data_IF_381259354694
#
_entry.id   IF_381259354694
#
_cell.length_a   1.000
_cell.length_b   1.000
_cell.length_c   1.000
_cell.angle_alpha   90.00
_cell.angle_beta   90.00
_cell.angle_gamma   90.00
#
_symmetry.space_group_name_H-M   'P 1'
#
loop_
_entity.id
_entity.type
_entity.pdbx_description
1 polymer ?
#
# COMPACT_ATOMS: atom_id res chain seq x y z
N UNK A 1 33.13 -72.24 34.74
CA UNK A 1 34.36 -73.49 34.13
C UNK A 1 34.48 -72.92 32.77
N UNK A 2 35.49 -73.08 32.22
CA UNK A 2 35.73 -73.31 31.09
C UNK A 2 34.86 -72.95 29.40
N UNK A 3 36.18 -72.02 28.78
CA UNK A 3 35.92 -71.00 27.98
C UNK A 3 36.24 -72.07 26.84
N UNK A 4 36.16 -71.99 25.49
CA UNK A 4 36.80 -71.85 24.63
C UNK A 4 36.96 -72.25 23.04
N UNK A 5 37.04 -70.64 21.79
CA UNK A 5 37.01 -70.84 20.45
C UNK A 5 36.46 -71.79 19.94
N UNK A 6 35.70 -71.43 18.40
CA UNK A 6 36.64 -71.29 17.33
C UNK A 6 36.44 -70.83 16.12
N UNK A 7 36.97 -69.67 15.53
CA UNK A 7 36.89 -68.95 14.09
C UNK A 7 37.37 -70.11 13.02
N UNK A 8 36.56 -69.93 12.26
CA UNK A 8 36.85 -70.19 10.60
C UNK A 8 36.69 -69.50 9.43
N UNK A 9 37.17 -68.88 8.76
CA UNK A 9 37.18 -69.30 7.16
C UNK A 9 35.78 -68.42 6.88
N UNK A 10 36.22 -67.44 5.67
CA UNK A 10 35.36 -67.11 4.42
C UNK A 10 34.86 -68.08 3.46
N UNK A 11 34.37 -67.91 2.61
CA UNK A 11 33.66 -68.69 1.02
C UNK A 11 32.87 -67.35 0.87
N UNK A 12 33.18 -67.40 -0.63
CA UNK A 12 32.68 -66.01 -1.47
C UNK A 12 31.38 -66.93 -1.95
N UNK A 13 30.48 -66.55 -2.52
CA UNK A 13 29.18 -66.52 -3.73
C UNK A 13 29.17 -65.08 -4.00
N UNK A 14 29.25 -64.93 -5.05
CA UNK A 14 29.09 -63.49 -6.29
C UNK A 14 27.43 -64.29 -6.82
N UNK A 15 26.74 -63.03 -6.48
CA UNK A 15 25.83 -62.56 -7.53
C UNK A 15 24.63 -62.87 -7.78
N UNK A 16 23.34 -62.50 -7.74
CA UNK A 16 22.85 -61.74 -8.18
C UNK A 16 21.61 -61.26 -7.84
N UNK A 17 21.19 -59.73 -7.94
CA UNK A 17 20.09 -58.98 -7.07
C UNK A 17 19.76 -58.11 -7.78
N UNK A 18 18.91 -58.26 -8.83
CA UNK A 18 18.10 -57.25 -9.22
C UNK A 18 16.81 -57.01 -8.61
N UNK A 19 16.88 -55.92 -8.09
CA UNK A 19 15.23 -55.78 -7.31
C UNK A 19 15.44 -54.61 -6.37
N UNK A 20 14.87 -53.39 -6.98
CA UNK A 20 14.71 -52.34 -6.24
C UNK A 20 15.37 -51.89 -5.44
N UNK A 21 16.70 -50.73 -5.53
CA UNK A 21 16.60 -49.51 -5.18
C UNK A 21 15.71 -49.00 -4.63
N UNK A 22 15.35 -48.89 -3.11
CA UNK A 22 14.40 -47.72 -2.81
C UNK A 22 15.19 -46.56 -2.27
N UNK A 23 14.94 -45.70 -3.37
CA UNK A 23 15.48 -44.20 -3.36
C UNK A 23 14.65 -44.03 -2.66
N UNK A 24 15.08 -43.37 -1.45
CA UNK A 24 14.40 -42.11 -0.21
C UNK A 24 15.02 -40.88 -1.05
N UNK A 25 13.92 -41.08 -1.77
CA UNK A 25 13.52 -39.33 -1.81
C UNK A 25 13.38 -38.39 -0.78
N UNK A 26 14.55 -37.83 -0.09
CA UNK A 26 13.40 -37.00 0.82
C UNK A 26 13.50 -35.47 0.07
N UNK A 27 11.67 -35.95 -0.28
CA UNK A 27 11.15 -34.48 -0.59
C UNK A 27 11.24 -33.86 0.70
N UNK A 28 12.45 -32.51 0.79
CA UNK A 28 12.27 -31.25 1.45
C UNK A 28 11.11 -30.62 0.72
N UNK A 29 10.35 -30.87 1.11
CA UNK A 29 8.52 -30.26 1.28
C UNK A 29 9.27 -28.81 1.77
N UNK A 30 9.63 -27.75 1.48
CA UNK A 30 9.10 -26.62 2.20
C UNK A 30 7.77 -26.54 2.08
N UNK A 31 7.45 -26.77 3.49
CA UNK A 31 6.14 -26.36 3.66
C UNK A 31 6.36 -24.25 3.62
N UNK A 32 6.49 -23.99 2.52
CA UNK A 32 5.85 -22.37 2.69
C UNK A 32 4.54 -22.24 3.25
N UNK A 33 4.61 -21.58 4.45
CA UNK A 33 3.72 -21.38 5.08
C UNK A 33 2.87 -20.20 4.21
N UNK A 34 1.14 -20.24 3.39
CA UNK A 34 0.73 -19.02 3.23
C UNK A 34 0.90 -18.17 3.82
N UNK A 35 2.13 -17.60 3.53
CA UNK A 35 2.41 -16.17 3.27
C UNK A 35 1.23 -15.27 3.11
N UNK A 36 0.66 -14.85 3.98
CA UNK A 36 -0.36 -14.14 4.06
C UNK A 36 -0.84 -13.32 2.66
N UNK A 37 -1.65 -13.85 1.84
CA UNK A 37 -2.16 -13.92 0.18
C UNK A 37 -2.59 -12.46 0.71
N UNK A 38 -1.74 -11.48 -0.36
CA UNK A 38 -2.49 -10.05 -0.36
C UNK A 38 -3.54 -9.95 -0.53
N UNK A 39 -4.28 -9.66 0.49
CA UNK A 39 -5.79 -9.24 0.66
C UNK A 39 -5.70 -7.90 -0.13
N UNK A 40 -6.94 -8.19 -1.41
CA UNK A 40 -6.57 -7.19 -2.32
C UNK A 40 -6.58 -5.40 -1.14
N UNK A 41 -6.63 -4.55 -1.61
CA UNK A 41 -6.58 -3.17 -0.96
C UNK A 41 -8.24 -3.06 -0.89
N UNK A 42 -8.91 -3.07 -1.50
CA UNK A 42 -10.74 -2.98 -1.60
C UNK A 42 -11.12 -4.46 -1.72
N UNK A 43 -11.50 -5.08 -0.59
CA UNK A 43 -12.11 -6.28 0.04
C UNK A 43 -13.32 -5.44 -0.50
N UNK A 44 -14.40 -6.56 -0.26
CA UNK A 44 -15.75 -5.94 -0.03
C UNK A 44 -16.17 -4.69 1.44
N UNK A 45 -14.79 -4.89 1.84
CA UNK A 45 -15.09 -3.93 3.36
C UNK A 45 -14.00 -2.96 3.69
N UNK A 46 -13.40 -2.78 2.25
CA UNK A 46 -12.48 -1.66 2.19
C UNK A 46 -12.57 -0.61 1.41
N UNK A 47 -13.45 0.36 1.08
CA UNK A 47 -13.76 0.89 -0.06
C UNK A 47 -13.63 2.09 0.47
N UNK A 48 -12.90 2.83 -0.18
CA UNK A 48 -12.51 4.37 -0.18
C UNK A 48 -13.60 5.29 -0.27
N UNK A 49 -14.63 5.45 -1.74
CA UNK A 49 -15.86 5.80 -1.86
C UNK A 49 -16.78 6.03 -0.30
N UNK A 50 -16.84 4.75 -0.38
CA UNK A 50 -17.77 4.18 1.08
C UNK A 50 -17.34 5.00 2.01
N UNK A 51 -15.66 4.74 2.29
CA UNK A 51 -15.16 5.17 3.77
C UNK A 51 -15.06 7.16 3.18
N UNK A 52 -15.55 7.88 2.61
CA UNK A 52 -15.72 8.96 2.62
C UNK A 52 -17.37 9.22 3.23
N UNK A 53 -18.35 8.21 2.74
CA UNK A 53 -19.12 8.66 3.12
C UNK A 53 -19.73 8.17 5.23
N UNK A 54 -18.88 7.05 5.10
CA UNK A 54 -18.28 6.86 6.84
C UNK A 54 -17.89 8.04 7.31
N UNK A 55 -16.90 9.12 6.99
CA UNK A 55 -16.43 9.73 7.57
C UNK A 55 -17.16 11.63 7.39
N UNK A 56 -18.26 11.37 6.75
CA UNK A 56 -19.19 12.44 6.78
C UNK A 56 -20.01 11.62 8.03
N UNK A 57 -20.68 10.99 7.61
CA UNK A 57 -21.81 10.04 8.71
C UNK A 57 -22.19 10.06 9.82
N UNK A 58 -20.31 9.79 10.01
CA UNK A 58 -19.59 9.51 11.56
C UNK A 58 -19.64 10.93 12.28
N UNK A 59 -19.68 11.79 11.50
CA UNK A 59 -19.68 13.64 12.11
C UNK A 59 -17.89 14.02 12.29
N UNK A 60 -17.02 12.95 11.39
CA UNK A 60 -16.01 13.19 11.64
C UNK A 60 -15.24 14.42 10.82
N UNK A 61 -15.63 14.58 9.98
CA UNK A 61 -15.68 16.14 9.23
C UNK A 61 -15.79 17.10 10.23
N UNK A 62 -16.65 17.55 11.15
CA UNK A 62 -17.10 18.62 12.17
C UNK A 62 -15.84 19.22 12.61
N UNK A 63 -14.75 18.28 12.64
CA UNK A 63 -13.41 18.76 13.60
C UNK A 63 -12.47 18.58 12.18
N UNK A 64 -12.73 17.84 11.84
CA UNK A 64 -11.25 17.25 10.70
C UNK A 64 -11.25 18.36 9.35
N UNK A 65 -10.41 18.59 8.80
CA UNK A 65 -11.05 19.04 7.38
C UNK A 65 -10.23 18.10 6.62
N UNK A 66 -10.86 17.55 4.80
CA UNK A 66 -10.30 17.07 4.05
C UNK A 66 -10.08 17.85 2.95
N UNK A 67 -8.59 18.52 2.37
CA UNK A 67 -8.26 19.73 1.34
C UNK A 67 -8.86 20.99 1.56
N UNK A 68 -9.41 21.54 3.03
CA UNK A 68 -9.71 22.69 3.37
C UNK A 68 -11.03 22.59 3.01
N UNK A 69 -11.74 21.21 3.32
CA UNK A 69 -13.24 21.13 3.51
C UNK A 69 -13.63 19.90 5.05
N UNK A 70 -14.46 21.18 5.88
CA UNK A 70 -14.75 20.71 6.85
C UNK A 70 -14.01 21.37 8.04
N UNK A 71 -13.93 20.84 9.31
CA UNK A 71 -13.75 21.61 10.76
C UNK A 71 -12.47 22.23 11.20
N UNK A 72 -12.30 22.81 11.59
CA UNK A 72 -10.40 23.32 11.85
C UNK A 72 -9.98 23.15 12.89
N UNK A 73 -11.33 21.76 13.95
CA UNK A 73 -10.38 21.84 15.38
C UNK A 73 -9.77 20.81 15.03
N UNK A 74 -9.44 20.33 14.91
CA UNK A 74 -8.19 19.59 14.23
C UNK A 74 -7.64 19.98 12.78
N UNK A 75 -6.17 18.86 12.84
CA UNK A 75 -5.82 19.29 11.10
C UNK A 75 -6.40 18.88 10.19
N UNK A 76 -6.43 19.40 8.77
CA UNK A 76 -6.48 18.90 7.82
C UNK A 76 -5.66 17.42 7.51
N UNK A 77 -6.51 16.71 7.54
CA UNK A 77 -6.14 15.39 7.51
C UNK A 77 -5.29 14.92 5.33
N UNK A 78 -5.05 15.70 4.81
CA UNK A 78 -4.92 15.72 3.42
C UNK A 78 -3.55 16.83 3.68
N UNK A 79 -3.00 16.94 5.15
CA UNK A 79 -2.20 17.86 4.88
C UNK A 79 -1.09 17.99 5.86
N UNK A 80 -0.85 16.92 6.91
CA UNK A 80 -0.64 15.88 7.96
C UNK A 80 0.63 14.92 7.36
N UNK A 81 1.45 14.20 7.98
CA UNK A 81 2.43 13.53 8.06
C UNK A 81 2.01 12.29 7.80
N UNK A 82 2.42 11.64 6.59
CA UNK A 82 0.96 10.38 6.04
C UNK A 82 1.22 9.37 7.39
N UNK A 83 0.19 8.38 7.33
CA UNK A 83 0.31 7.15 8.07
C UNK A 83 0.87 6.22 6.65
N UNK A 84 1.93 5.60 7.06
CA UNK A 84 2.83 4.70 6.07
C UNK A 84 1.94 3.55 5.83
N UNK A 85 1.10 2.68 6.84
CA UNK A 85 0.80 1.76 6.56
C UNK A 85 -0.80 1.84 7.47
N UNK A 86 -1.60 0.50 7.08
CA UNK A 86 -2.82 0.57 8.03
C UNK A 86 -2.67 0.60 9.45
N UNK A 87 -1.69 -0.07 9.89
CA UNK A 87 -1.11 -0.11 11.31
C UNK A 87 -0.74 1.48 11.65
N UNK A 88 -0.25 2.01 11.13
CA UNK A 88 0.38 3.45 11.38
C UNK A 88 -0.85 4.18 11.61
N UNK A 89 -2.04 3.90 10.47
CA UNK A 89 -3.49 4.87 11.06
C UNK A 89 -4.27 4.27 11.87
N UNK A 90 -3.93 3.22 11.82
CA UNK A 90 -4.86 2.65 13.66
C UNK A 90 -3.98 2.88 15.02
N UNK A 91 -2.66 2.90 14.95
CA UNK A 91 -1.38 3.97 16.09
C UNK A 91 -2.07 5.05 16.17
N UNK A 92 -2.21 5.96 15.10
CA UNK A 92 -2.58 7.08 15.24
C UNK A 92 -3.39 7.90 15.94
N UNK A 93 -4.61 6.53 15.42
CA UNK A 93 -6.09 6.65 15.95
C UNK A 93 -6.26 6.37 17.14
N UNK A 94 -5.84 5.34 17.65
CA UNK A 94 -5.68 4.60 18.90
C UNK A 94 -4.69 5.66 19.89
N UNK A 95 -3.84 6.57 19.49
CA UNK A 95 -2.72 7.28 20.35
C UNK A 95 -3.55 8.65 20.47
N UNK A 96 -4.30 9.14 19.19
CA UNK A 96 -4.88 10.16 19.16
C UNK A 96 -6.44 10.13 20.08
N UNK A 97 -7.17 8.74 20.13
CA UNK A 97 -8.18 8.88 20.72
C UNK A 97 -8.48 9.52 22.13
N UNK A 98 -7.88 9.65 23.34
CA UNK A 98 -8.14 10.30 24.15
C UNK A 98 -7.96 11.82 23.85
N UNK A 99 -7.65 12.34 23.49
CA UNK A 99 -8.11 13.94 22.99
C UNK A 99 -9.24 14.13 22.15
N UNK A 100 -9.76 13.35 21.11
CA UNK A 100 -10.76 13.37 20.27
C UNK A 100 -11.88 12.71 21.42
N UNK A 101 -11.79 12.27 22.58
CA UNK A 101 -12.96 11.83 23.74
C UNK A 101 -13.07 13.12 24.61
N UNK A 102 -12.02 13.63 24.72
CA UNK A 102 -12.12 15.04 25.59
C UNK A 102 -12.85 16.12 24.65
N UNK A 103 -12.05 16.04 24.04
CA UNK A 103 -12.84 17.35 22.67
C UNK A 103 -14.30 16.93 22.49
N UNK A 104 -14.37 16.03 22.46
CA UNK A 104 -16.31 14.95 21.95
C UNK A 104 -17.05 15.44 23.19
N UNK A 105 -16.41 15.29 24.25
CA UNK A 105 -17.62 16.13 25.72
C UNK A 105 -17.63 16.88 25.84
N UNK A 106 -16.26 17.73 25.52
CA UNK A 106 -16.57 19.62 25.57
C UNK A 106 -17.62 19.36 24.64
N UNK A 107 -18.04 19.48 23.55
CA UNK A 107 -18.62 19.76 22.50
C UNK A 107 -19.87 19.56 22.37
N UNK A 108 -20.16 18.46 22.77
CA UNK A 108 -21.47 17.47 23.41
C UNK A 108 -22.02 16.91 22.12
N UNK A 109 -20.41 16.14 21.62
CA UNK A 109 -20.65 15.55 20.59
C UNK A 109 -20.67 14.19 21.05
N UNK A 110 -21.80 13.13 20.58
CA UNK A 110 -21.61 11.91 21.01
C UNK A 110 -20.92 11.14 19.91
N UNK A 111 -20.13 10.21 20.50
CA UNK A 111 -18.83 9.35 19.99
C UNK A 111 -19.47 8.45 18.47
N UNK A 112 -19.36 8.55 17.64
CA UNK A 112 -19.78 7.67 16.63
C UNK A 112 -19.32 5.94 16.95
N UNK A 113 -20.27 5.12 16.43
CA UNK A 113 -19.78 3.56 16.57
C UNK A 113 -19.26 3.28 15.45
N UNK A 114 -18.42 2.42 14.98
CA UNK A 114 -17.85 1.94 13.80
C UNK A 114 -17.89 0.40 13.85
N UNK A 115 -18.39 -0.35 12.84
CA UNK A 115 -18.21 -1.51 12.68
C UNK A 115 -17.02 -2.09 11.89
N UNK A 116 -16.89 -3.29 11.64
CA UNK A 116 -15.59 -3.46 11.14
C UNK A 116 -15.68 -3.18 9.78
N UNK A 117 -16.77 -3.32 8.81
CA UNK A 117 -16.88 -2.73 7.16
C UNK A 117 -16.65 -1.09 7.55
N UNK A 118 -17.25 -0.63 8.42
CA UNK A 118 -17.08 1.16 8.31
C UNK A 118 -15.71 1.59 8.42
N UNK A 119 -14.87 0.90 9.83
CA UNK A 119 -13.61 1.10 10.07
C UNK A 119 -12.52 0.42 8.87
N UNK A 120 -12.85 -0.31 8.23
CA UNK A 120 -11.87 -0.98 7.14
C UNK A 120 -12.31 0.34 5.87
N UNK A 121 -13.46 0.59 5.75
CA UNK A 121 -13.42 1.74 4.03
C UNK A 121 -13.09 3.03 4.70
N UNK A 122 -13.35 3.64 6.34
CA UNK A 122 -12.64 4.79 6.71
C UNK A 122 -11.21 4.66 6.38
N UNK A 123 -10.36 3.98 7.21
CA UNK A 123 -9.25 3.49 6.87
C UNK A 123 -8.74 3.55 5.37
N UNK A 124 -9.32 3.40 4.45
CA UNK A 124 -9.00 2.77 3.11
C UNK A 124 -9.16 4.41 2.52
N UNK A 125 -10.06 4.93 3.22
CA UNK A 125 -10.43 6.42 2.39
C UNK A 125 -9.34 6.92 2.91
N UNK A 126 -8.54 7.30 4.53
CA UNK A 126 -8.17 7.98 4.85
C UNK A 126 -6.58 7.62 4.60
N UNK A 127 -5.85 6.61 4.21
CA UNK A 127 -5.08 6.15 3.47
C UNK A 127 -4.51 6.31 2.20
N UNK A 128 -6.21 6.60 1.37
CA UNK A 128 -6.37 7.35 0.19
C UNK A 128 -6.50 8.83 0.01
N UNK A 129 -6.30 9.58 0.62
CA UNK A 129 -6.66 10.94 0.97
C UNK A 129 -5.47 11.69 -0.24
N UNK A 130 -4.30 11.12 -0.13
CA UNK A 130 -3.04 11.88 -0.67
C UNK A 130 -2.98 10.71 -2.14
N UNK A 131 -3.93 9.72 -2.49
CA UNK A 131 -3.68 9.10 -3.62
C UNK A 131 -3.87 10.24 -4.85
N UNK A 132 -5.13 10.85 -4.58
CA UNK A 132 -5.04 12.17 -5.65
C UNK A 132 -4.53 12.94 -5.40
N UNK A 133 -3.86 13.78 -6.61
CA UNK A 133 -2.91 14.98 -6.44
C UNK A 133 -4.22 16.33 -6.02
N UNK A 134 -3.54 16.86 -5.36
CA UNK A 134 -4.16 18.28 -5.24
C UNK A 134 -3.88 19.34 -6.32
N UNK A 135 -4.87 20.23 -7.03
CA UNK A 135 -4.86 21.26 -8.08
C UNK A 135 -3.50 21.40 -8.32
N UNK A 136 -2.78 21.73 -9.29
CA UNK A 136 -2.01 22.12 -10.00
C UNK A 136 -1.63 23.47 -10.46
N UNK A 137 -0.95 24.36 -10.49
CA UNK A 137 -1.07 25.46 -11.13
C UNK A 137 -0.79 25.66 -12.47
N UNK A 138 -1.50 26.21 -13.40
CA UNK A 138 -1.75 26.35 -14.83
C UNK A 138 -0.75 27.33 -15.43
N UNK A 139 -0.55 28.44 -14.39
CA UNK A 139 0.37 29.18 -15.02
C UNK A 139 2.16 29.08 -14.82
N UNK A 140 2.59 28.30 -14.06
CA UNK A 140 4.01 27.71 -14.00
C UNK A 140 3.74 26.54 -15.03
N UNK A 141 2.77 25.62 -15.11
CA UNK A 141 2.73 24.23 -16.05
C UNK A 141 2.79 25.22 -17.76
N UNK A 142 2.33 25.66 -17.82
CA UNK A 142 2.94 27.21 -19.10
C UNK A 142 4.02 27.24 -18.97
N UNK A 143 4.89 27.66 -18.40
CA UNK A 143 5.70 28.01 -18.25
C UNK A 143 7.17 26.58 -18.28
N UNK A 144 6.92 25.68 -17.68
CA UNK A 144 7.66 24.66 -17.93
C UNK A 144 7.14 24.07 -19.14
N UNK A 145 6.31 24.08 -19.84
CA UNK A 145 5.71 23.57 -21.08
C UNK A 145 6.63 24.10 -22.00
N UNK A 146 7.03 25.58 -21.90
CA UNK A 146 8.29 26.03 -22.55
C UNK A 146 9.40 25.67 -22.50
N UNK A 147 9.48 26.35 -21.13
CA UNK A 147 10.95 25.72 -20.80
C UNK A 147 11.78 24.60 -20.77
N UNK A 148 10.79 23.10 -20.48
CA UNK A 148 10.94 21.79 -21.17
C UNK A 148 11.11 21.50 -22.15
N UNK A 149 10.63 22.48 -23.16
CA UNK A 149 10.52 22.49 -24.97
C UNK A 149 9.80 21.11 -25.17
N UNK A 150 8.67 20.82 -24.99
CA UNK A 150 7.29 20.44 -24.91
C UNK A 150 6.70 20.57 -26.09
N UNK A 151 6.57 21.97 -25.84
CA UNK A 151 6.59 22.55 -27.14
C UNK A 151 6.66 22.54 -28.39
N UNK A 152 7.95 22.02 -28.76
CA UNK A 152 8.62 22.10 -29.71
C UNK A 152 8.00 20.90 -30.44
N UNK A 153 7.46 20.07 -29.95
CA UNK A 153 6.93 18.73 -30.50
C UNK A 153 5.64 18.69 -30.55
N UNK A 154 5.19 18.61 -29.49
CA UNK A 154 3.66 18.71 -29.46
C UNK A 154 2.96 19.64 -29.16
N UNK A 155 1.59 19.73 -29.85
CA UNK A 155 0.66 20.89 -29.45
C UNK A 155 -0.31 20.44 -28.35
N UNK A 156 -0.55 22.01 -27.92
CA UNK A 156 -1.42 22.60 -26.88
C UNK A 156 -2.21 23.80 -27.45
N UNK A 157 -3.64 23.52 -26.78
CA UNK A 157 -4.49 24.80 -28.00
C UNK A 157 -4.62 25.11 -29.00
N UNK A 158 -3.91 24.75 -29.90
CA UNK A 158 -3.72 24.96 -31.47
C UNK A 158 -2.55 25.23 -31.62
N UNK A 159 -1.44 25.54 -30.65
CA UNK A 159 -0.33 25.68 -30.41
C UNK A 159 0.93 24.74 -30.08
N UNK A 160 1.89 25.26 -30.78
CA UNK A 160 3.55 23.89 -31.03
C UNK A 160 3.63 22.92 -32.07
N UNK A 161 4.36 22.33 -31.97
CA UNK A 161 4.76 21.15 -32.86
C UNK A 161 3.85 20.57 -33.18
N UNK A 162 4.51 19.36 -34.32
CA UNK A 162 3.94 18.57 -34.93
C UNK A 162 4.20 17.04 -34.94
N UNK A 163 5.87 17.47 -34.21
CA UNK A 163 5.92 15.95 -34.08
C UNK A 163 5.44 14.86 -33.29
N UNK A 164 5.09 15.52 -32.45
CA UNK A 164 4.41 14.29 -31.26
C UNK A 164 2.94 14.61 -31.84
N UNK A 165 2.28 13.36 -30.90
CA UNK A 165 0.92 13.58 -30.82
C UNK A 165 0.46 15.54 -30.59
N UNK A 166 -0.65 15.22 -31.03
CA UNK A 166 -1.52 16.71 -30.23
C UNK A 166 -2.53 16.06 -28.83
N UNK A 167 -2.15 16.82 -27.83
CA UNK A 167 -2.14 17.21 -26.79
C UNK A 167 -3.74 17.32 -26.22
N UNK A 168 -4.55 17.97 -27.51
CA UNK A 168 -5.45 18.55 -27.32
C UNK A 168 -6.25 17.62 -27.50
N UNK A 169 -5.87 16.56 -27.95
CA UNK A 169 -6.89 15.01 -28.01
C UNK A 169 -6.47 13.84 -27.31
N UNK A 170 -5.92 14.21 -26.40
CA UNK A 170 -5.40 13.33 -25.23
C UNK A 170 -6.11 13.28 -24.22
N UNK A 171 -7.31 12.19 -24.22
CA UNK A 171 -8.58 12.30 -22.97
C UNK A 171 -7.78 11.66 -21.58
N UNK A 172 -6.06 11.42 -22.02
CA UNK A 172 -5.62 10.95 -20.72
C UNK A 172 -4.93 11.97 -19.63
N UNK A 173 -4.63 12.92 -19.84
CA UNK A 173 -4.50 14.25 -18.68
C UNK A 173 -5.25 13.97 -17.55
N UNK A 174 -6.33 13.15 -17.77
CA UNK A 174 -7.51 13.33 -16.36
C UNK A 174 -7.10 12.21 -15.87
N UNK A 175 -6.24 11.62 -15.85
CA UNK A 175 -5.60 10.49 -15.03
C UNK A 175 -4.61 9.83 -15.41
N UNK A 176 -3.47 10.36 -14.05
CA UNK A 176 -1.63 10.84 -13.83
C UNK A 176 -1.62 8.85 -14.27
N UNK A 177 -2.25 7.89 -14.33
CA UNK A 177 -1.86 6.55 -14.56
C UNK A 177 -1.81 6.46 -15.83
N UNK A 178 -3.19 6.97 -16.67
CA UNK A 178 -2.78 6.56 -17.70
C UNK A 178 -1.89 6.83 -18.85
N UNK A 179 -1.45 8.27 -18.32
CA UNK A 179 -0.57 9.31 -18.30
C UNK A 179 1.06 8.62 -18.31
N UNK A 180 1.08 7.84 -17.23
CA UNK A 180 2.08 7.40 -16.43
C UNK A 180 2.37 5.85 -17.93
N UNK A 181 1.59 5.44 -18.46
CA UNK A 181 1.43 4.17 -19.40
C UNK A 181 1.60 5.07 -20.80
N UNK A 182 1.19 5.90 -20.63
CA UNK A 182 1.45 6.62 -22.48
C UNK A 182 2.58 7.02 -22.35
N UNK A 183 3.44 7.55 -21.41
CA UNK A 183 4.72 8.58 -21.29
C UNK A 183 5.82 7.46 -21.22
N UNK A 184 5.53 6.41 -20.34
CA UNK A 184 5.72 4.91 -20.54
C UNK A 184 6.24 3.98 -21.67
N UNK A 185 5.04 4.07 -22.85
CA UNK A 185 5.06 3.60 -24.21
C UNK A 185 5.44 4.31 -25.14
N UNK A 186 5.90 5.35 -24.60
CA UNK A 186 5.99 6.68 -25.87
C UNK A 186 7.45 7.50 -25.20
N UNK A 187 7.97 6.82 -24.33
CA UNK A 187 9.10 6.93 -23.91
C UNK A 187 10.64 6.84 -24.90
N UNK A 188 10.97 5.58 -25.25
CA UNK A 188 11.33 5.51 -26.35
C UNK A 188 11.66 6.26 -27.39
N UNK A 189 10.49 6.44 -28.23
CA UNK A 189 10.35 7.15 -29.43
C UNK A 189 10.72 8.58 -29.03
N UNK A 190 10.28 9.37 -28.03
CA UNK A 190 10.40 10.59 -27.61
C UNK A 190 11.47 10.69 -27.42
N UNK A 191 12.48 10.09 -26.46
CA UNK A 191 13.99 9.88 -26.36
C UNK A 191 14.61 9.97 -27.59
N UNK A 192 14.82 9.34 -28.80
CA UNK A 192 15.13 9.36 -29.84
C UNK A 192 15.34 10.67 -30.64
N UNK A 193 13.71 11.20 -30.86
CA UNK A 193 13.41 12.84 -31.35
C UNK A 193 14.04 13.91 -30.48
N UNK A 194 14.37 13.29 -29.57
CA UNK A 194 14.89 14.45 -28.24
C UNK A 194 16.47 14.27 -28.81
N UNK A 195 17.36 13.31 -28.29
CA UNK A 195 19.08 12.92 -28.96
C UNK A 195 19.00 13.42 -30.50
N UNK A 196 17.94 13.61 -31.77
CA UNK A 196 18.55 13.54 -32.51
C UNK A 196 18.35 15.31 -33.34
N UNK A 197 17.51 15.95 -31.86
CA UNK A 197 17.66 17.30 -32.30
C UNK A 197 17.89 17.96 -31.35
N UNK A 198 19.03 17.91 -30.36
CA UNK A 198 20.18 17.97 -29.14
C UNK A 198 19.01 18.75 -28.08
N UNK A 199 17.84 18.15 -27.73
CA UNK A 199 16.87 18.39 -26.41
C UNK A 199 17.39 17.48 -25.78
N UNK A 200 18.05 17.97 -24.42
CA UNK A 200 18.64 17.15 -23.18
C UNK A 200 17.00 16.62 -22.75
N UNK A 201 16.94 15.17 -22.11
CA UNK A 201 15.45 14.78 -21.89
C UNK A 201 15.16 15.31 -20.06
N UNK A 202 13.96 15.77 -20.55
CA UNK A 202 13.41 16.66 -19.26
C UNK A 202 13.14 15.32 -18.15
N UNK A 203 13.47 16.56 -17.17
CA UNK A 203 13.32 15.44 -15.37
C UNK A 203 12.28 16.47 -14.80
N UNK A 204 10.96 16.02 -14.07
CA UNK A 204 9.95 16.43 -12.88
C UNK A 204 10.45 16.07 -11.95
N UNK A 205 10.67 17.20 -11.07
CA UNK A 205 10.48 17.58 -9.87
C UNK A 205 8.96 17.25 -8.86
N UNK A 206 8.44 17.14 -7.71
CA UNK A 206 7.41 16.70 -7.34
C UNK A 206 6.00 17.21 -7.40
N UNK A 207 6.48 18.92 -8.12
CA UNK A 207 5.16 19.22 -8.18
C UNK A 207 5.29 19.72 -10.14
N UNK A 208 5.96 19.57 -10.91
CA UNK A 208 6.38 20.04 -12.34
C UNK A 208 5.19 19.75 -13.63
N UNK A 209 5.25 17.72 -13.19
CA UNK A 209 4.55 17.29 -13.64
C UNK A 209 2.85 17.79 -13.68
N UNK A 210 2.36 18.07 -12.08
CA UNK A 210 1.32 18.39 -11.85
C UNK A 210 0.70 18.93 -12.11
N UNK A 211 1.83 20.97 -12.09
CA UNK A 211 1.03 21.99 -13.08
C UNK A 211 1.49 21.68 -14.43
N UNK A 212 2.13 20.51 -15.07
CA UNK A 212 1.77 20.38 -16.51
C UNK A 212 0.83 20.13 -16.72
N UNK A 213 -0.14 18.88 -16.04
CA UNK A 213 -0.92 18.71 -16.52
C UNK A 213 -2.13 19.29 -16.38
N UNK A 214 -1.93 20.56 -15.24
CA UNK A 214 -3.00 21.26 -15.01
C UNK A 214 -3.29 22.47 -16.21
N UNK A 215 -1.91 23.04 -16.32
CA UNK A 215 -2.15 24.14 -17.44
C UNK A 215 -2.24 23.39 -19.09
N UNK A 216 -2.03 21.72 -19.60
CA UNK A 216 -2.34 20.84 -20.44
C UNK A 216 -4.05 20.94 -20.63
N UNK A 217 -4.23 20.44 -19.82
CA UNK A 217 -5.98 20.44 -19.50
C UNK A 217 -6.74 21.64 -19.42
N UNK A 218 -6.42 22.69 -18.54
CA UNK A 218 -6.84 23.71 -18.94
C UNK A 218 -6.61 24.22 -20.57
N UNK A 219 -5.82 24.31 -20.96
CA UNK A 219 -5.25 25.24 -22.48
C UNK A 219 -6.01 23.97 -23.83
N UNK A 220 -6.17 23.05 -23.44
CA UNK A 220 -6.79 21.19 -24.29
C UNK A 220 -8.44 21.87 -25.00
N UNK A 221 -8.28 22.35 -26.17
CA UNK A 221 -9.55 22.24 -27.13
C UNK A 221 -10.49 21.14 -27.46
N UNK A 222 -10.06 19.86 -27.02
CA UNK A 222 -10.70 18.73 -27.51
C UNK A 222 -11.86 18.65 -26.38
N UNK A 223 -12.77 17.55 -26.54
CA UNK A 223 -13.66 16.66 -25.46
C UNK A 223 -12.73 16.75 -24.53
N UNK A 224 -13.37 17.46 -23.12
CA UNK A 224 -13.29 16.66 -22.10
C UNK A 224 -13.34 15.27 -21.75
N UNK A 225 -12.85 14.05 -21.29
CA UNK A 225 -12.84 13.20 -21.09
C UNK A 225 -14.21 13.28 -20.16
N UNK A 226 -15.32 12.32 -20.45
CA UNK A 226 -16.12 12.08 -18.96
C UNK A 226 -15.86 11.88 -17.71
N UNK A 227 -16.57 12.02 -16.58
CA UNK A 227 -16.35 11.88 -15.31
C UNK A 227 -15.33 10.52 -15.15
N UNK A 228 -14.25 10.59 -14.39
CA UNK A 228 -12.87 9.75 -14.58
C UNK A 228 -13.39 8.55 -13.54
N UNK A 229 -13.24 7.32 -14.34
CA UNK A 229 -13.62 6.38 -13.53
C UNK A 229 -11.88 6.08 -13.03
N UNK A 230 -11.58 6.63 -12.09
CA UNK A 230 -10.78 6.40 -11.62
C UNK A 230 -10.78 4.77 -11.38
N UNK A 231 -10.25 3.56 -12.50
CA UNK A 231 -10.67 2.41 -11.90
C UNK A 231 -9.80 2.16 -10.68
N UNK A 232 -10.30 1.23 -10.15
CA UNK A 232 -9.84 1.03 -8.65
C UNK A 232 -8.80 -0.35 -9.39
N UNK A 233 -8.01 -0.14 -9.06
CA UNK A 233 -6.86 -1.22 -10.33
C UNK A 233 -6.83 -2.27 -9.20
N UNK A 234 -6.84 -3.22 -9.84
CA UNK A 234 -7.32 -5.05 -9.55
C UNK A 234 -6.12 -5.75 -8.52
N UNK A 235 -5.70 -5.67 -7.55
CA UNK A 235 -4.72 -5.99 -7.07
C UNK A 235 -4.06 -7.49 -7.40
N UNK A 236 -4.78 -8.00 -7.54
CA UNK A 236 -4.26 -9.28 -8.18
C UNK A 236 -3.94 -9.38 -9.53
N UNK A 237 -4.68 -8.62 -10.39
CA UNK A 237 -4.02 -8.72 -11.56
C UNK A 237 -2.87 -7.64 -11.78
N UNK A 238 -2.38 -6.91 -10.87
CA UNK A 238 -1.77 -5.58 -10.93
C UNK A 238 -0.41 -6.99 -10.63
N UNK A 239 -0.48 -7.80 -9.32
CA UNK A 239 0.68 -8.57 -8.78
C UNK A 239 0.60 -9.62 -10.23
N UNK A 240 -0.25 -10.02 -10.99
CA UNK A 240 0.32 -10.66 -11.74
C UNK A 240 0.72 -9.97 -12.98
N UNK A 241 0.38 -8.81 -13.52
CA UNK A 241 1.48 -7.55 -14.06
C UNK A 241 2.86 -7.48 -13.92
N UNK A 242 2.76 -7.35 -12.55
CA UNK A 242 3.85 -6.99 -11.80
C UNK A 242 5.17 -8.12 -12.34
N UNK A 243 4.79 -9.18 -12.50
CA UNK A 243 5.57 -10.75 -12.24
C UNK A 243 5.42 -10.97 -14.17
N UNK A 244 4.23 -10.78 -14.84
CA UNK A 244 4.48 -10.99 -16.36
C UNK A 244 4.78 -9.71 -17.33
N UNK A 245 5.34 -8.92 -16.74
CA UNK A 245 5.79 -7.40 -17.40
C UNK A 245 7.21 -7.59 -16.65
N UNK A 246 7.95 -8.57 -16.06
CA UNK A 246 8.97 -8.92 -15.46
C UNK A 246 9.75 -7.90 -14.69
N UNK A 247 8.68 -6.71 -14.19
CA UNK A 247 9.46 -5.46 -12.93
C UNK A 247 9.89 -6.65 -11.77
N UNK A 248 9.32 -7.61 -11.15
CA UNK A 248 9.88 -8.40 -9.80
C UNK A 248 11.06 -8.75 -10.82
N UNK A 249 11.60 -8.81 -11.90
CA UNK A 249 12.86 -9.55 -11.95
C UNK A 249 14.06 -8.75 -11.69
N UNK A 250 13.87 -7.12 -11.10
CA UNK A 250 15.03 -5.72 -10.70
C UNK A 250 14.19 -5.70 -9.77
N UNK A 251 13.04 -5.31 -9.37
CA UNK A 251 12.43 -4.83 -8.21
C UNK A 251 11.94 -5.64 -7.03
N UNK A 252 11.72 -5.52 -6.33
CA UNK A 252 11.37 -5.67 -4.88
C UNK A 252 10.31 -5.26 -4.75
N UNK A 253 9.21 -6.23 -3.88
CA UNK A 253 7.70 -5.66 -3.75
C UNK A 253 7.34 -6.22 -2.24
N UNK A 254 7.63 -5.47 -1.02
CA UNK A 254 7.22 -5.76 0.14
C UNK A 254 8.42 -7.32 0.78
N UNK A 255 9.50 -7.33 0.20
CA UNK A 255 10.88 -8.18 0.35
C UNK A 255 10.30 -9.42 -0.61
N UNK A 256 10.30 -9.49 -1.48
CA UNK A 256 10.31 -10.63 -2.49
C UNK A 256 10.60 -9.79 -4.09
N UNK A 257 11.11 -10.26 -4.86
CA UNK A 257 11.96 -9.63 -6.12
C UNK A 257 13.18 -9.88 -6.01
N UNK A 258 13.74 -9.05 -7.60
CA UNK A 258 14.82 -8.69 -7.10
C UNK A 258 15.42 -7.50 -6.66
N UNK A 259 16.65 -7.63 -6.35
CA UNK A 259 17.71 -6.51 -5.56
C UNK A 259 18.53 -5.75 -6.34
N UNK A 260 18.46 -5.75 -7.52
CA UNK A 260 19.13 -4.78 -8.86
C UNK A 260 18.50 -2.91 -8.67
N UNK A 261 16.80 -2.98 -8.56
CA UNK A 261 16.40 -1.78 -8.20
C UNK A 261 15.80 -2.28 -6.86
N UNK A 262 16.00 -1.02 -6.71
CA UNK A 262 14.79 -0.23 -5.37
C UNK A 262 13.40 -1.01 -4.79
N UNK A 263 13.44 -1.59 -3.29
CA UNK A 263 11.95 -1.78 -2.78
C UNK A 263 10.58 -1.05 -3.51
N UNK A 264 10.15 -1.00 -4.08
CA UNK A 264 8.99 -0.34 -4.63
C UNK A 264 7.64 -0.33 -3.64
N UNK A 265 6.92 -1.18 -2.55
CA UNK A 265 6.70 -0.46 -1.55
C UNK A 265 7.19 -0.18 -0.58
N UNK A 266 8.96 0.04 -0.49
CA UNK A 266 8.92 1.53 0.70
C UNK A 266 9.00 2.71 -0.06
N UNK A 267 9.67 2.74 -1.33
CA UNK A 267 9.30 4.45 -2.65
C UNK A 267 8.20 4.42 -3.01
N UNK A 268 7.21 3.78 -3.41
CA UNK A 268 5.88 4.23 -3.24
C UNK A 268 5.52 5.15 -2.22
N UNK A 269 6.05 5.21 -0.90
CA UNK A 269 5.57 5.66 0.45
C UNK A 269 5.60 7.10 0.11
N UNK A 270 5.95 7.80 -0.86
CA UNK A 270 5.83 9.40 -0.70
C UNK A 270 5.42 9.78 -2.22
N UNK A 271 4.46 8.74 -2.87
CA UNK A 271 4.31 9.38 -4.12
C UNK A 271 2.50 9.26 -4.40
N UNK A 272 2.28 10.64 -4.67
CA UNK A 272 0.68 10.54 -5.67
C UNK A 272 0.51 9.68 -7.16
N UNK A 273 -0.34 9.64 -6.98
CA UNK A 273 -0.36 9.09 -9.10
C UNK A 273 0.68 10.05 -9.90
N UNK A 274 0.17 11.33 -9.75
CA UNK A 274 1.81 12.13 -10.56
C UNK A 274 2.91 12.19 -10.49
N UNK A 275 2.83 11.68 -9.11
CA UNK A 275 4.45 11.66 -8.63
C UNK A 275 5.04 10.59 -8.98
N UNK A 276 4.31 9.31 -9.19
CA UNK A 276 4.38 7.93 -9.77
C UNK A 276 4.63 8.23 -11.07
N UNK A 277 3.81 8.81 -11.85
CA UNK A 277 4.09 9.20 -13.07
C UNK A 277 5.45 9.69 -13.39
N UNK A 278 5.81 10.90 -13.11
CA UNK A 278 7.15 11.38 -12.51
C UNK A 278 8.33 10.74 -12.63
N UNK A 279 7.93 9.82 -10.84
CA UNK A 279 9.43 8.92 -11.04
C UNK A 279 9.45 7.93 -12.48
N UNK A 280 8.31 7.22 -12.55
CA UNK A 280 8.53 6.55 -13.82
C UNK A 280 9.56 6.84 -14.92
N UNK A 281 8.89 8.32 -15.11
CA UNK A 281 9.02 9.18 -16.49
C UNK A 281 11.24 9.10 -16.44
N UNK A 282 11.35 9.88 -14.98
CA UNK A 282 12.79 10.18 -14.75
C UNK A 282 13.59 8.89 -14.74
N UNK A 283 12.93 7.93 -14.34
CA UNK A 283 13.92 6.74 -14.01
C UNK A 283 13.66 5.21 -15.50
N UNK A 284 13.10 5.95 -16.14
CA UNK A 284 12.79 4.91 -17.27
C UNK A 284 14.40 4.96 -18.14
N UNK A 285 15.24 5.97 -18.47
CA UNK A 285 16.75 6.06 -18.84
C UNK A 285 17.10 4.33 -18.52
N UNK A 286 17.44 4.45 -16.59
CA UNK A 286 18.15 3.97 -16.63
C UNK A 286 17.57 2.87 -16.28
N UNK A 287 15.87 2.37 -16.04
CA UNK A 287 15.38 1.08 -16.51
C UNK A 287 15.86 0.37 -17.70
N UNK A 288 15.34 1.33 -19.02
CA UNK A 288 15.64 1.08 -20.14
C UNK A 288 17.00 0.77 -20.52
N UNK A 289 18.58 0.80 -19.93
CA UNK A 289 19.71 0.55 -20.24
C UNK A 289 19.45 -0.59 -19.03
N UNK A 290 19.14 -0.66 -18.03
CA UNK A 290 19.20 -2.34 -17.34
C UNK A 290 18.78 -2.85 -18.02
N UNK A 291 17.58 -3.34 -18.80
CA UNK A 291 17.09 -3.82 -19.53
C UNK A 291 17.57 -4.09 -20.59
N UNK A 292 18.45 -3.32 -21.65
CA UNK A 292 18.79 -3.83 -22.72
C UNK A 292 20.04 -4.83 -22.22
N UNK A 293 21.12 -4.35 -20.95
CA UNK A 293 21.81 -5.40 -20.67
C UNK A 293 21.60 -6.34 -20.48
N UNK A 294 20.16 -6.40 -19.62
CA UNK A 294 19.56 -7.70 -19.43
C UNK A 294 19.11 -8.82 -20.29
N UNK A 295 18.98 -8.03 -21.75
CA UNK A 295 18.58 -8.53 -22.87
C UNK A 295 17.17 -9.18 -22.62
N UNK A 296 16.30 -7.86 -22.40
CA UNK A 296 15.16 -7.78 -22.19
C UNK A 296 14.33 -6.83 -22.55
N UNK A 297 13.43 -7.00 -23.45
CA UNK A 297 12.62 -5.76 -24.19
C UNK A 297 11.91 -5.14 -23.40
N UNK A 298 11.93 -3.71 -23.44
CA UNK A 298 10.98 -2.90 -22.45
C UNK A 298 9.21 -3.28 -22.29
N UNK A 299 8.84 -3.29 -21.91
CA UNK A 299 7.47 -3.95 -21.79
C UNK A 299 6.18 -2.97 -22.50
N UNK A 300 5.60 -3.13 -22.73
CA UNK A 300 4.32 -2.44 -23.25
C UNK A 300 3.26 -2.43 -22.27
N UNK A 301 2.96 -1.51 -21.72
CA UNK A 301 1.96 -1.26 -20.52
C UNK A 301 0.19 -0.20 -20.99
N UNK A 302 -0.65 -1.34 -20.97
CA UNK A 302 -2.11 -0.55 -21.32
C UNK A 302 -2.15 0.09 -20.14
N UNK A 303 -2.95 1.19 -19.90
CA UNK A 303 -3.28 2.10 -18.78
C UNK A 303 -4.07 1.19 -18.19
N UNK A 304 -4.75 0.19 -18.26
CA UNK A 304 -5.44 -0.92 -16.94
C UNK A 304 -4.61 -1.83 -16.49
N UNK A 305 -3.31 -2.16 -17.23
CA UNK A 305 -2.53 -2.94 -16.83
C UNK A 305 -1.53 -1.89 -15.76
N UNK A 306 -1.34 -0.59 -16.35
CA UNK A 306 -0.82 0.40 -15.31
C UNK A 306 -1.56 0.44 -13.91
N UNK A 307 -3.10 0.77 -14.25
CA UNK A 307 -3.83 1.00 -12.67
C UNK A 307 -3.71 -0.45 -12.06
N UNK A 308 -4.03 -1.13 -12.56
CA UNK A 308 -3.58 -2.76 -11.61
C UNK A 308 -2.49 -2.81 -11.01
N UNK A 309 -1.34 -2.83 -11.47
CA UNK A 309 0.26 -2.73 -11.25
C UNK A 309 0.08 -1.52 -9.97
N UNK A 310 0.23 -0.12 -9.89
CA UNK A 310 0.05 0.57 -9.28
C UNK A 310 -1.00 0.52 -8.19
N UNK A 311 -1.90 -0.13 -7.96
CA UNK A 311 -2.87 -0.20 -6.96
C UNK A 311 -2.52 -1.59 -6.18
N UNK A 312 -1.51 -2.46 -7.20
CA UNK A 312 -1.19 -4.13 -5.90
C UNK A 312 0.56 -3.19 -5.40
N UNK A 313 1.18 -1.96 -5.79
CA UNK A 313 2.04 -1.45 -5.46
C UNK A 313 1.63 -0.71 -3.92
N UNK A 314 0.61 -0.09 -3.99
CA UNK A 314 -0.35 0.58 -3.34
C UNK A 314 -0.58 -0.30 -2.02
N UNK A 315 -1.01 -1.89 -2.49
CA UNK A 315 -1.58 -3.11 -1.41
C UNK A 315 -0.52 -3.19 -0.78
N UNK A 316 0.48 -3.65 -1.38
CA UNK A 316 1.80 -4.12 -0.48
C UNK A 316 1.31 -3.06 0.46
N UNK A 317 2.10 -1.73 0.16
CA UNK A 317 2.13 -1.13 1.38
C UNK A 317 1.22 -0.88 2.03
N UNK A 318 -0.06 -1.05 2.22
CA UNK A 318 -1.21 -1.00 3.05
C UNK A 318 -1.22 -1.74 4.48
N UNK A 319 -0.70 -3.28 4.18
CA UNK A 319 -0.14 -4.43 5.20
C UNK A 319 1.02 -4.98 4.81
N UNK A 320 2.18 -3.75 5.05
CA UNK A 320 3.70 -4.47 4.30
C UNK A 320 4.03 -4.68 5.79
N UNK A 321 3.63 -4.80 6.82
CA UNK A 321 4.32 -4.81 8.14
C UNK A 321 3.31 -6.48 8.63
N UNK A 322 3.97 -7.52 8.23
CA UNK A 322 3.18 -8.92 9.11
C UNK A 322 3.84 -8.10 10.30
N UNK A 323 2.76 -9.24 11.52
CA UNK A 323 2.77 -8.80 12.82
C UNK A 323 3.05 -10.20 13.06
N UNK A 324 3.64 -10.15 14.42
CA UNK A 324 4.26 -11.50 15.18
C UNK A 324 3.68 -11.68 16.18
N UNK A 325 2.26 -12.64 16.60
CA UNK A 325 2.00 -13.06 17.41
C UNK A 325 2.36 -13.03 18.85
N UNK A 326 3.84 -13.04 18.60
CA UNK A 326 4.57 -13.71 20.16
C UNK A 326 4.99 -12.42 20.59
N UNK A 327 5.48 -11.10 20.11
CA UNK A 327 5.82 -10.04 20.06
C UNK A 327 4.43 -9.18 20.49
N UNK A 328 3.40 -9.44 20.10
CA UNK A 328 2.07 -9.12 20.40
C UNK A 328 1.51 -9.28 21.65
N UNK A 329 1.71 -10.78 21.99
CA UNK A 329 1.60 -10.91 23.69
C UNK A 329 2.28 -10.43 24.46
N UNK A 330 3.94 -10.00 23.94
CA UNK A 330 4.87 -9.49 24.53
C UNK A 330 4.45 -7.99 25.39
N UNK A 331 3.95 -7.50 23.95
CA UNK A 331 3.63 -5.51 24.08
C UNK A 331 1.94 -5.83 24.98
N UNK A 332 1.25 -6.55 24.69
CA UNK A 332 -0.18 -6.61 25.31
C UNK A 332 0.38 -6.64 26.78
N UNK A 333 0.93 -7.67 27.37
CA UNK A 333 1.40 -7.40 28.86
C UNK A 333 2.49 -6.71 29.23
N UNK A 334 3.30 -6.05 28.43
CA UNK A 334 3.73 -4.75 29.09
C UNK A 334 3.33 -3.23 28.86
N UNK A 335 2.54 -3.49 27.85
CA UNK A 335 1.48 -2.45 28.18
C UNK A 335 -0.11 -2.22 28.75
N UNK A 336 -0.07 -3.46 30.16
CA UNK A 336 -0.82 -3.76 30.89
C UNK A 336 -2.34 -4.14 30.45
N UNK A 337 -2.45 -4.87 29.18
CA UNK A 337 -3.82 -5.33 28.71
C UNK A 337 -4.27 -5.93 29.43
N UNK A 338 -3.63 -6.78 30.43
CA UNK A 338 -4.50 -7.78 30.88
C UNK A 338 -4.71 -6.82 32.36
N UNK A 339 -4.67 -5.98 32.32
CA UNK A 339 -4.79 -5.53 34.03
C UNK A 339 -6.69 -5.41 33.90
N UNK A 340 -6.97 -5.14 32.77
CA UNK A 340 -8.05 -4.92 32.56
C UNK A 340 -8.75 -6.47 31.89
N UNK A 341 -8.18 -6.53 30.94
CA UNK A 341 -8.59 -7.97 29.68
C UNK A 341 -8.49 -9.40 30.38
N UNK A 342 -9.66 -9.97 30.11
CA UNK A 342 -9.39 -11.29 30.41
C UNK A 342 -8.52 -11.99 29.12
N UNK A 343 -7.92 -13.28 29.30
CA UNK A 343 -8.28 -14.24 28.14
C UNK A 343 -7.74 -15.68 28.39
N UNK A 344 -8.46 -16.07 28.05
CA UNK A 344 -9.43 -17.11 28.00
C UNK A 344 -9.85 -17.71 29.19
N UNK A 345 -10.57 -16.71 29.52
CA UNK A 345 -11.10 -16.77 31.10
C UNK A 345 -10.28 -16.69 32.32
N UNK A 346 -9.04 -16.41 32.14
CA UNK A 346 -7.99 -16.39 33.27
C UNK A 346 -7.29 -14.92 33.07
N UNK A 347 -7.16 -14.20 34.08
CA UNK A 347 -7.34 -12.64 34.70
C UNK A 347 -8.01 -11.86 34.42
N UNK A 348 -7.89 -10.40 34.74
CA UNK A 348 -8.64 -9.19 34.35
C UNK A 348 -10.03 -9.09 34.12
N UNK A 349 -10.24 -8.50 35.43
CA UNK A 349 -11.55 -7.51 35.72
C UNK A 349 -11.37 -6.23 35.68
N UNK A 350 -12.03 -5.55 35.01
CA UNK A 350 -13.73 -5.80 34.66
C UNK A 350 -13.81 -6.01 33.27
N UNK A 351 -13.05 -5.54 32.15
CA UNK A 351 -13.25 -5.93 30.62
C UNK A 351 -13.47 -7.32 30.12
N UNK A 352 -13.71 -7.21 29.10
CA UNK A 352 -14.41 -8.11 28.28
C UNK A 352 -13.04 -9.74 27.60
N UNK A 353 -13.27 -10.70 27.43
CA UNK A 353 -12.13 -11.69 27.38
C UNK A 353 -11.69 -11.50 25.66
N UNK A 354 -10.46 -11.27 25.45
CA UNK A 354 -9.49 -11.29 24.10
C UNK A 354 -10.50 -12.16 23.59
N UNK A 355 -9.76 -12.79 23.88
CA UNK A 355 -10.12 -14.69 22.93
C UNK A 355 -11.67 -14.61 22.55
N UNK A 356 -12.39 -13.78 22.94
CA UNK A 356 -14.07 -14.03 23.04
C UNK A 356 -14.33 -12.54 22.23
N UNK A 357 -13.66 -10.92 22.11
CA UNK A 357 -14.02 -10.22 21.51
C UNK A 357 -14.40 -10.48 19.71
N UNK A 358 -15.70 -9.76 19.63
CA UNK A 358 -16.12 -10.32 18.42
C UNK A 358 -15.46 -9.20 17.61
N UNK A 359 -15.46 -9.71 16.27
CA UNK A 359 -14.45 -8.76 15.17
C UNK A 359 -13.28 -8.61 15.35
N UNK A 360 -12.53 -9.59 15.70
CA UNK A 360 -10.77 -9.59 16.08
C UNK A 360 -10.61 -10.56 15.08
N UNK A 361 -11.09 -11.27 14.15
CA UNK A 361 -10.98 -12.36 13.23
C UNK A 361 -10.28 -11.21 11.85
N UNK A 362 -10.30 -9.86 12.13
CA UNK A 362 -9.60 -8.75 10.14
C UNK A 362 -9.09 -7.83 10.97
N UNK A 363 -7.93 -7.55 10.83
CA UNK A 363 -7.52 -6.01 10.90
C UNK A 363 -8.71 -5.30 11.22
N UNK A 364 -9.10 -4.84 10.16
CA UNK A 364 -10.69 -3.41 10.11
C UNK A 364 -11.59 -3.84 11.28
N UNK A 365 -11.71 -5.24 12.00
CA UNK A 365 -12.72 -5.00 12.99
C UNK A 365 -11.97 -5.16 14.41
N UNK A 366 -10.51 -5.68 14.32
CA UNK A 366 -9.55 -5.09 15.59
C UNK A 366 -9.62 -3.44 15.61
N UNK A 367 -9.19 -2.84 14.52
CA UNK A 367 -9.63 -0.99 14.62
C UNK A 367 -10.84 -0.59 15.18
N UNK A 368 -12.08 -1.39 14.59
CA UNK A 368 -13.32 -1.03 14.82
C UNK A 368 -13.43 -1.26 16.71
N UNK A 369 -13.15 -2.43 17.00
CA UNK A 369 -13.03 -2.80 18.22
C UNK A 369 -12.09 -1.47 19.45
N UNK A 370 -10.94 -1.25 18.97
CA UNK A 370 -10.31 -0.49 19.28
C UNK A 370 -10.79 0.96 19.50
N UNK A 371 -11.26 1.42 18.39
CA UNK A 371 -12.38 2.61 18.27
C UNK A 371 -13.58 2.64 19.11
N UNK A 372 -14.59 1.46 19.12
CA UNK A 372 -15.75 1.91 19.71
C UNK A 372 -15.02 1.02 21.70
N UNK A 373 -13.46 0.71 21.78
CA UNK A 373 -13.35 0.18 23.10
C UNK A 373 -12.54 2.02 24.06
N UNK A 374 -11.96 2.62 23.29
CA UNK A 374 -11.10 3.50 23.98
C UNK A 374 -11.95 4.42 24.87
N UNK A 375 -13.05 4.21 25.30
CA UNK A 375 -13.88 4.92 25.95
C UNK A 375 -14.59 4.23 27.32
N UNK A 376 -13.48 3.55 27.57
CA UNK A 376 -14.01 2.79 29.17
C UNK A 376 -12.87 3.39 29.56
N UNK A 377 -13.08 4.62 30.00
CA UNK A 377 -12.86 5.14 31.68
C UNK A 377 -12.82 6.44 31.40
N UNK A 378 -13.99 7.25 32.69
CA UNK A 378 -13.71 8.64 33.06
C UNK A 378 -12.55 8.74 33.65
N UNK A 379 -11.80 10.26 33.49
CA UNK A 379 -10.53 10.71 34.16
C UNK A 379 -10.32 9.76 35.78
N UNK A 380 -11.34 9.59 36.52
CA UNK A 380 -11.67 9.13 37.50
C UNK A 380 -11.11 7.40 37.45
N UNK A 381 -11.26 6.56 36.58
CA UNK A 381 -10.80 5.27 36.73
C UNK A 381 -9.62 4.68 36.27
N UNK A 382 -8.43 5.64 35.38
CA UNK A 382 -7.03 5.10 35.13
C UNK A 382 -5.95 5.39 36.11
N UNK A 383 -5.67 3.93 36.40
CA UNK A 383 -4.39 3.91 37.56
C UNK A 383 -3.22 4.09 36.89
N UNK A 384 -3.07 4.11 35.25
CA UNK A 384 -2.30 3.88 34.51
C UNK A 384 -2.03 5.14 33.00
N UNK A 385 -1.35 5.27 32.58
CA UNK A 385 -0.87 6.08 31.21
C UNK A 385 -1.65 5.69 30.22
N UNK A 386 -2.64 6.21 29.75
CA UNK A 386 -2.63 5.69 28.30
C UNK A 386 -1.55 5.03 27.07
N UNK A 387 -1.53 3.71 27.23
CA UNK A 387 -0.44 2.76 25.96
C UNK A 387 -0.35 3.67 24.83
N UNK A 388 0.58 4.55 24.61
CA UNK A 388 1.10 4.69 23.19
C UNK A 388 1.59 2.96 22.14
N UNK A 389 1.24 3.35 21.01
CA UNK A 389 1.66 2.14 19.64
C UNK A 389 2.78 2.84 18.78
N UNK A 390 3.08 2.55 18.30
CA UNK A 390 3.81 2.32 16.81
C UNK A 390 3.07 1.88 15.92
N UNK A 391 3.20 2.03 14.59
CA UNK A 391 2.52 1.13 13.05
C UNK A 391 3.08 -0.24 13.87
N UNK A 392 4.28 -0.61 13.97
CA UNK A 392 4.87 -1.75 13.61
C UNK A 392 4.30 -2.55 15.57
N UNK A 393 4.24 -1.93 16.65
CA UNK A 393 3.15 -2.46 17.69
C UNK A 393 2.03 -3.00 17.38
N UNK A 394 1.20 -1.65 16.35
CA UNK A 394 0.08 -2.21 16.46
C UNK A 394 -0.04 -3.58 15.36
N UNK A 395 0.77 -3.78 13.94
CA UNK A 395 0.73 -4.50 13.55
C UNK A 395 1.20 -6.02 14.44
N UNK A 396 2.13 -6.07 15.72
CA UNK A 396 2.31 -7.44 16.21
C UNK A 396 1.14 -7.48 17.16
N UNK A 397 0.48 -6.28 17.24
CA UNK A 397 -0.85 -6.52 18.31
C UNK A 397 -2.00 -7.19 18.52
N UNK A 398 -2.63 -6.95 16.57
CA UNK A 398 -3.21 -7.10 15.45
C UNK A 398 -2.96 -8.77 15.35
N UNK A 399 -2.01 -9.07 15.16
CA UNK A 399 -1.71 -10.80 14.75
C UNK A 399 -1.50 -11.19 15.91
N UNK A 400 -1.32 -10.90 16.93
CA UNK A 400 -1.76 -11.79 18.43
C UNK A 400 -3.25 -11.47 18.82
N UNK A 401 -4.06 -10.65 18.39
CA UNK A 401 -5.91 -10.92 18.71
C UNK A 401 -5.83 -11.87 17.95
N UNK A 402 -6.02 -11.80 16.76
CA UNK A 402 -6.14 -12.60 15.50
C UNK A 402 -5.52 -14.22 15.21
N UNK A 403 -4.59 -14.20 16.67
CA UNK A 403 -3.98 -15.76 16.47
C UNK A 403 -4.97 -16.10 17.49
N UNK A 404 -5.70 -15.62 19.00
CA UNK A 404 -6.43 -16.16 19.32
C UNK A 404 -7.96 -16.53 19.12
N UNK A 405 -7.67 -16.34 17.56
CA UNK A 405 -9.11 -16.54 16.93
C UNK A 405 -9.00 -18.50 16.37
N UNK A 406 -7.41 -18.46 15.92
CA UNK A 406 -7.14 -19.76 14.80
C UNK A 406 -7.13 -20.75 16.17
N UNK A 407 -6.78 -21.32 17.13
CA UNK A 407 -6.84 -21.82 18.08
C UNK A 407 -7.81 -22.60 18.45
N UNK A 408 -8.79 -22.60 17.48
CA UNK A 408 -10.49 -23.01 17.93
C UNK A 408 -10.45 -24.31 16.54
#
# INVERSE_FOLDING_TARGET
>A
MTAVTLRRTAWLWRASRNGLACGLVVALGAWAAPHAAAQGLFSATQDPIAGSRVFGAKGCGRCHAVRGQGGTVGPDLARIQRPRTFYDLMAALWNHAPRMVERMRQIGIARPRLDAREAGDLAAFLFTLDYFDRPGNVERGRRLYADKRCIVCHRVGGTGGVVGPDLDAVPLFDSPVALAAAMWNHGPQMSEAMRARGISRPTFNDTELLDLIAYITSASRGPRGGPLVVLPGRVEEGRRFFIEKRCVACHTAAGQGGKVAPDLAERAAHRSLTEFAAAMWNKAPAMTAAMKTSGMPVPELRPEEMADIVAYLYAIRYFAQAGDPKQGLALASARGCFTCHALHGERGKPASDLARAPGAETPAGVLAALWNHSFIAGPERRPAPWPEFTGKDMSHLVAYLQSLRRAR
#
